data_IF_300713084696
#
_entry.id   IF_300713084696
#
_cell.length_a   1.000
_cell.length_b   1.000
_cell.length_c   1.000
_cell.angle_alpha   90.00
_cell.angle_beta   90.00
_cell.angle_gamma   90.00
#
_symmetry.space_group_name_H-M   'P 1'
#
loop_
_entity.id
_entity.type
_entity.pdbx_description
1 polymer ?
#
# COMPACT_ATOMS: atom_id res chain seq x y z
N UNK A 1 -2.44 -5.18 -15.33
CA UNK A 1 -2.88 -4.44 -16.57
C UNK A 1 -4.23 -4.34 -16.57
N UNK A 2 -4.86 -3.60 -16.49
CA UNK A 2 -6.50 -3.48 -16.46
C UNK A 2 -6.95 -3.24 -17.99
N UNK A 3 -7.56 -4.13 -18.89
CA UNK A 3 -7.66 -4.20 -19.74
C UNK A 3 -9.13 -4.25 -19.98
N UNK A 4 -9.49 -3.11 -20.62
CA UNK A 4 -10.78 -3.19 -20.77
C UNK A 4 -11.46 -3.62 -22.34
N UNK A 5 -12.52 -4.76 -22.56
CA UNK A 5 -12.51 -4.94 -23.67
C UNK A 5 -13.11 -4.52 -24.91
N UNK A 6 -12.62 -4.97 -25.93
CA UNK A 6 -13.26 -4.37 -26.95
C UNK A 6 -15.01 -4.28 -27.16
N UNK A 7 -15.39 -4.61 -26.72
CA UNK A 7 -17.21 -4.88 -26.92
C UNK A 7 -17.33 -3.77 -26.01
N UNK A 8 -16.65 -3.37 -24.92
CA UNK A 8 -17.27 -2.39 -24.18
C UNK A 8 -17.01 -0.66 -25.13
N UNK A 9 -15.89 -1.45 -25.66
CA UNK A 9 -15.32 0.28 -26.13
C UNK A 9 -16.35 0.72 -27.29
N UNK A 10 -16.47 -0.52 -28.29
CA UNK A 10 -17.20 -0.45 -29.36
C UNK A 10 -18.78 -0.01 -29.36
N UNK A 11 -19.49 -0.48 -27.93
CA UNK A 11 -20.60 -0.37 -27.36
C UNK A 11 -20.87 1.32 -26.79
N UNK A 12 -20.00 1.67 -26.19
CA UNK A 12 -19.70 2.98 -25.46
C UNK A 12 -19.86 3.85 -26.56
N UNK A 13 -18.95 3.80 -27.59
CA UNK A 13 -18.93 4.40 -28.83
C UNK A 13 -19.71 4.64 -29.65
N UNK A 14 -20.55 3.58 -29.95
CA UNK A 14 -21.55 3.89 -30.60
C UNK A 14 -23.04 4.27 -29.64
N UNK A 15 -22.88 4.74 -28.79
CA UNK A 15 -24.02 5.15 -27.73
C UNK A 15 -23.87 6.76 -28.05
N UNK A 16 -22.35 7.08 -27.62
CA UNK A 16 -21.97 8.25 -27.86
C UNK A 16 -21.41 8.96 -28.72
N UNK A 17 -21.60 8.21 -29.95
CA UNK A 17 -21.40 9.08 -31.64
C UNK A 17 -21.81 10.39 -31.37
N UNK A 18 -22.42 10.95 -31.32
CA UNK A 18 -23.34 12.29 -31.04
C UNK A 18 -22.82 13.30 -30.30
N UNK A 19 -21.82 13.04 -28.95
CA UNK A 19 -21.52 13.53 -28.04
C UNK A 19 -19.84 13.56 -28.04
N UNK A 20 -19.11 15.28 -28.45
CA UNK A 20 -18.19 15.23 -28.61
C UNK A 20 -17.14 14.63 -27.67
N UNK A 21 -16.36 13.70 -27.84
CA UNK A 21 -15.04 13.34 -26.93
C UNK A 21 -16.39 12.42 -25.75
N UNK A 22 -17.65 11.97 -25.78
CA UNK A 22 -18.21 11.37 -25.33
C UNK A 22 -17.86 9.83 -24.49
N UNK A 23 -17.12 9.03 -25.27
CA UNK A 23 -16.43 7.92 -25.09
C UNK A 23 -15.26 8.21 -23.98
N UNK A 24 -14.68 9.16 -24.79
CA UNK A 24 -13.30 9.22 -23.87
C UNK A 24 -13.42 9.72 -22.32
N UNK A 25 -14.41 10.45 -22.30
CA UNK A 25 -14.79 11.17 -20.82
C UNK A 25 -15.45 10.03 -19.87
N UNK A 26 -16.25 8.85 -20.66
CA UNK A 26 -17.12 8.03 -19.67
C UNK A 26 -15.88 7.15 -19.67
N UNK A 27 -14.50 6.76 -20.58
CA UNK A 27 -13.67 6.06 -20.22
C UNK A 27 -12.19 6.26 -19.24
N UNK A 28 -12.17 7.53 -19.39
CA UNK A 28 -11.35 8.54 -18.25
C UNK A 28 -12.20 8.54 -16.82
N UNK A 29 -13.28 8.55 -16.74
CA UNK A 29 -14.32 8.69 -15.35
C UNK A 29 -13.97 7.02 -14.76
N UNK A 30 -14.15 6.39 -15.71
CA UNK A 30 -14.23 4.94 -15.03
C UNK A 30 -12.63 4.57 -14.40
N UNK A 31 -11.61 4.74 -15.28
CA UNK A 31 -10.10 4.17 -15.21
C UNK A 31 -9.83 4.82 -13.50
N UNK A 32 -10.05 6.59 -13.75
CA UNK A 32 -10.07 7.40 -12.45
C UNK A 32 -10.99 6.85 -11.25
N UNK A 33 -11.92 6.23 -11.33
CA UNK A 33 -12.93 5.30 -10.23
C UNK A 33 -11.87 4.45 -9.38
N UNK A 34 -11.16 3.43 -10.75
CA UNK A 34 -10.66 2.04 -10.46
C UNK A 34 -9.65 2.89 -9.57
N UNK A 35 -8.44 3.57 -10.19
CA UNK A 35 -7.11 4.01 -9.49
C UNK A 35 -7.70 4.75 -7.49
N UNK A 36 -8.41 5.64 -7.51
CA UNK A 36 -8.97 6.00 -6.57
C UNK A 36 -9.57 5.05 -5.58
N UNK A 37 -10.05 3.86 -5.88
CA UNK A 37 -10.26 2.41 -5.58
C UNK A 37 -9.15 1.83 -5.07
N UNK A 38 -8.06 1.48 -5.88
CA UNK A 38 -7.24 1.32 -5.70
C UNK A 38 -6.42 1.58 -4.91
N UNK A 39 -5.93 3.13 -4.90
CA UNK A 39 -5.15 3.97 -3.85
C UNK A 39 -5.81 4.01 -2.46
N UNK A 40 -7.26 3.18 -2.19
CA UNK A 40 -7.75 3.21 -0.38
C UNK A 40 -7.62 1.84 -0.22
N UNK A 41 -7.91 1.21 -1.11
CA UNK A 41 -7.96 -0.50 -0.78
C UNK A 41 -6.45 -1.16 -0.70
N UNK A 42 -5.38 -0.28 -1.30
CA UNK A 42 -3.83 -0.77 -0.69
C UNK A 42 -3.55 -0.62 0.50
N UNK A 43 -3.76 0.72 0.97
CA UNK A 43 -3.59 0.61 2.64
C UNK A 43 -4.54 -0.13 3.29
N UNK A 44 -5.31 -0.57 3.05
CA UNK A 44 -6.32 -1.46 3.75
C UNK A 44 -5.82 -2.76 3.66
N UNK A 45 -5.77 -3.28 2.23
CA UNK A 45 -4.85 -4.76 2.46
C UNK A 45 -3.43 -4.93 3.19
N UNK A 46 -2.62 -3.91 3.29
CA UNK A 46 -1.32 -3.82 3.63
C UNK A 46 -1.41 -4.33 5.11
N UNK A 47 -2.99 -3.63 5.77
CA UNK A 47 -3.01 -3.87 7.27
C UNK A 47 -3.60 -5.13 7.76
N UNK A 48 -4.28 -5.75 6.51
CA UNK A 48 -5.10 -6.77 6.78
C UNK A 48 -3.88 -8.33 6.93
N UNK A 49 -2.19 -7.72 5.93
CA UNK A 49 -1.49 -8.92 5.48
C UNK A 49 -0.48 -8.52 6.29
N UNK A 50 0.20 -7.44 7.35
CA UNK A 50 1.21 -7.33 7.72
C UNK A 50 0.32 -6.47 9.45
N UNK A 51 1.32 -6.93 9.92
CA UNK A 51 1.39 -6.26 11.76
C UNK A 51 1.89 -4.90 12.03
N UNK A 52 1.89 -3.84 11.06
CA UNK A 52 2.27 -2.59 11.02
C UNK A 52 1.59 -1.37 11.67
N UNK A 53 1.60 -0.68 12.20
CA UNK A 53 1.28 0.67 13.01
C UNK A 53 0.49 1.49 11.89
N UNK A 54 -0.66 1.54 11.56
CA UNK A 54 -1.56 1.88 10.67
C UNK A 54 -1.03 3.88 10.86
N UNK A 55 -1.08 4.54 11.83
CA UNK A 55 -0.41 5.61 11.41
C UNK A 55 0.90 5.82 10.99
N UNK A 56 1.91 4.88 11.36
CA UNK A 56 3.58 4.61 11.18
C UNK A 56 3.12 4.39 9.29
N UNK A 57 2.08 3.66 8.86
CA UNK A 57 2.64 3.19 7.71
C UNK A 57 2.01 4.23 6.76
N UNK A 58 1.16 5.24 6.81
CA UNK A 58 0.16 6.62 6.42
C UNK A 58 1.30 7.74 6.43
N UNK A 59 2.19 7.88 7.01
CA UNK A 59 3.28 8.67 7.68
C UNK A 59 4.71 8.25 6.93
N UNK A 60 4.54 6.81 6.78
CA UNK A 60 5.83 6.64 5.79
C UNK A 60 5.61 6.02 4.62
N UNK A 61 4.42 6.50 4.23
CA UNK A 61 3.63 6.25 2.45
C UNK A 61 3.80 7.45 1.60
N UNK A 62 4.07 7.72 0.22
CA UNK A 62 3.76 8.60 -0.41
C UNK A 62 3.15 8.15 -1.98
N UNK A 63 1.53 8.14 -1.90
CA UNK A 63 0.93 8.14 -3.08
C UNK A 63 1.28 8.97 -4.37
N UNK A 64 1.79 8.79 -5.45
CA UNK A 64 1.23 9.44 -6.89
C UNK A 64 0.46 8.83 -7.24
N UNK A 65 -0.38 10.16 -7.57
CA UNK A 65 -1.82 9.27 -8.79
C UNK A 65 -1.16 10.36 -10.05
N UNK A 66 -1.23 9.54 -11.17
CA UNK A 66 -1.27 9.93 -12.34
C UNK A 66 -3.17 9.66 -12.95
N UNK A 67 -3.91 10.95 -13.45
CA UNK A 67 -5.06 10.79 -13.79
C UNK A 67 -5.41 10.56 -14.99
N UNK A 68 -6.53 9.69 -15.78
CA UNK A 68 -6.35 9.56 -17.25
C UNK A 68 -7.26 10.85 -17.11
N UNK A 69 -6.91 10.83 -18.68
CA UNK A 69 -7.99 12.40 -18.83
C UNK A 69 -8.68 12.10 -20.70
N UNK A 70 -9.30 12.86 -21.43
CA UNK A 70 -9.81 12.59 -22.70
C UNK A 70 -8.69 12.82 -23.64
N UNK A 71 -7.76 13.36 -23.85
CA UNK A 71 -6.71 13.21 -24.60
C UNK A 71 -5.52 12.03 -24.07
N UNK A 72 -5.49 11.52 -22.92
CA UNK A 72 -4.75 10.17 -23.15
C UNK A 72 -5.42 9.48 -21.76
N UNK A 73 -6.17 7.88 -22.45
CA UNK A 73 -6.40 6.93 -21.49
C UNK A 73 -5.51 6.54 -20.71
N UNK A 74 -4.37 7.04 -20.17
CA UNK A 74 -3.90 5.72 -19.08
C UNK A 74 -3.55 6.74 -17.89
N UNK A 75 -3.87 6.21 -16.75
CA UNK A 75 -3.48 6.69 -15.30
C UNK A 75 -3.33 5.28 -14.80
N UNK A 76 -2.04 6.06 -13.65
CA UNK A 76 -1.45 4.95 -12.92
C UNK A 76 -1.54 5.78 -10.78
N UNK A 77 -1.30 4.58 -10.50
CA UNK A 77 -1.32 4.72 -9.39
C UNK A 77 0.13 4.06 -8.53
N UNK A 78 1.04 5.12 -7.67
CA UNK A 78 2.65 4.59 -7.89
C UNK A 78 2.71 4.59 -6.14
N UNK A 79 2.91 3.75 -5.71
CA UNK A 79 3.37 3.70 -3.89
C UNK A 79 4.44 4.04 -3.74
N UNK A 80 5.40 4.62 -2.82
CA UNK A 80 6.54 4.79 -2.17
C UNK A 80 6.86 5.13 -1.27
N UNK A 81 8.02 5.46 -0.33
CA UNK A 81 8.01 5.78 1.26
C UNK A 81 9.27 5.36 1.69
N UNK A 82 9.36 5.30 2.78
CA UNK A 82 11.26 4.83 3.36
C UNK A 82 10.85 3.41 4.16
N UNK A 83 11.77 2.93 4.88
CA UNK A 83 11.41 1.38 5.59
C UNK A 83 10.85 1.76 6.94
N UNK A 84 10.03 1.29 7.69
CA UNK A 84 9.35 1.48 8.67
C UNK A 84 10.06 1.33 9.95
N UNK A 85 10.52 1.41 11.22
CA UNK A 85 10.94 1.27 11.98
C UNK A 85 10.47 -0.39 12.38
N UNK A 86 11.28 -0.94 12.71
CA UNK A 86 10.57 -2.36 13.07
C UNK A 86 9.81 -2.28 14.66
N UNK A 87 10.35 -1.38 15.30
CA UNK A 87 9.03 -1.30 16.46
C UNK A 87 7.85 -0.60 15.74
N UNK A 88 7.63 -0.85 14.69
CA UNK A 88 6.10 0.14 14.45
C UNK A 88 5.32 -1.25 14.03
N UNK A 89 5.96 -2.60 14.33
CA UNK A 89 5.77 -3.92 13.64
C UNK A 89 4.84 -4.08 14.84
N UNK A 90 4.86 -5.44 15.03
CA UNK A 90 4.49 -6.39 16.03
C UNK A 90 5.56 -6.64 16.84
N UNK A 91 6.09 -6.32 18.05
CA UNK A 91 7.21 -6.36 18.51
C UNK A 91 7.04 -6.95 20.06
N UNK A 92 7.70 -7.73 20.27
CA UNK A 92 7.94 -8.59 21.88
C UNK A 92 9.73 -8.49 22.37
N UNK A 93 9.54 -8.10 23.65
CA UNK A 93 8.93 -7.37 24.65
C UNK A 93 8.47 -6.11 24.37
N UNK A 94 7.22 -5.48 24.83
CA UNK A 94 6.89 -3.80 23.99
C UNK A 94 7.75 -2.79 24.84
N UNK A 95 8.67 -2.84 26.17
CA UNK A 95 9.01 -2.39 27.21
C UNK A 95 10.26 -2.29 27.06
N UNK A 96 11.25 -1.05 26.38
CA UNK A 96 12.51 -1.01 27.13
C UNK A 96 12.96 -1.92 28.50
N UNK A 97 13.96 -2.48 28.14
CA UNK A 97 14.95 -2.63 29.54
C UNK A 97 14.12 -3.79 30.02
N UNK A 98 13.66 -5.36 29.08
CA UNK A 98 13.18 -6.39 29.84
C UNK A 98 14.20 -7.57 29.99
N UNK A 99 15.51 -7.32 29.18
CA UNK A 99 15.99 -8.29 29.33
C UNK A 99 15.98 -9.29 28.49
N UNK A 100 14.55 -9.35 27.65
CA UNK A 100 14.36 -10.69 26.97
C UNK A 100 15.31 -11.03 26.04
N UNK A 101 15.08 -11.75 24.90
CA UNK A 101 14.99 -11.21 23.41
C UNK A 101 14.41 -10.58 23.06
N UNK A 102 14.43 -9.84 21.70
CA UNK A 102 13.52 -9.29 21.01
C UNK A 102 12.87 -10.61 20.03
N UNK A 103 11.81 -10.52 19.84
CA UNK A 103 11.28 -11.11 18.48
C UNK A 103 10.43 -10.09 18.02
N UNK A 104 10.44 -9.97 16.09
CA UNK A 104 9.25 -9.13 15.50
C UNK A 104 8.48 -10.16 14.75
N UNK A 105 7.28 -9.78 14.61
CA UNK A 105 6.43 -10.71 13.44
C UNK A 105 5.76 -9.02 12.31
N UNK A 106 7.01 -9.16 11.44
CA UNK A 106 6.29 -8.32 10.34
C UNK A 106 4.57 -8.31 9.60
N UNK A 107 4.52 -9.93 9.39
CA UNK A 107 3.38 -10.77 8.95
C UNK A 107 2.42 -10.74 10.33
N UNK A 108 0.77 -10.51 9.87
CA UNK A 108 0.27 -11.01 10.78
C UNK A 108 0.00 -12.53 11.27
N UNK A 109 -0.12 -13.29 12.35
CA UNK A 109 -0.27 -14.83 12.24
C UNK A 109 1.14 -15.31 12.25
N UNK A 110 2.47 -14.14 11.95
CA UNK A 110 3.98 -15.14 12.48
C UNK A 110 4.12 -15.14 14.09
N UNK A 111 4.68 -16.20 14.36
CA UNK A 111 5.42 -16.27 15.77
C UNK A 111 6.53 -15.21 15.80
N UNK A 112 7.05 -14.69 14.77
CA UNK A 112 7.99 -13.58 15.28
C UNK A 112 9.38 -14.03 15.19
N UNK A 113 10.24 -13.48 14.35
CA UNK A 113 11.64 -14.18 14.19
C UNK A 113 12.45 -13.16 15.17
N UNK A 114 13.22 -14.33 15.97
CA UNK A 114 14.16 -13.67 16.73
C UNK A 114 15.49 -12.83 16.50
N UNK A 115 15.71 -11.80 17.39
CA UNK A 115 16.72 -11.12 16.91
C UNK A 115 17.36 -11.38 18.00
N UNK A 116 18.77 -12.00 18.05
CA UNK A 116 19.85 -12.47 19.03
C UNK A 116 20.51 -10.70 20.04
N UNK A 117 20.96 -9.74 18.98
CA UNK A 117 21.63 -8.96 19.42
C UNK A 117 20.80 -7.44 19.71
N UNK A 118 19.52 -7.43 19.67
CA UNK A 118 18.66 -6.82 19.48
C UNK A 118 18.27 -5.98 20.50
N UNK A 119 17.97 -5.42 20.76
CA UNK A 119 17.23 -4.30 22.32
C UNK A 119 16.22 -3.23 21.66
N UNK A 120 15.23 -3.40 22.68
CA UNK A 120 14.28 -2.29 22.44
C UNK A 120 14.64 -1.17 23.52
N UNK A 121 15.23 0.08 23.42
CA UNK A 121 15.52 1.33 23.46
C UNK A 121 14.62 2.63 23.15
N UNK A 122 14.41 3.46 24.08
CA UNK A 122 13.92 4.46 24.34
C UNK A 122 15.14 5.89 24.37
N UNK A 123 15.39 6.69 23.14
CA UNK A 123 16.23 7.93 22.95
C UNK A 123 15.74 9.04 23.85
N UNK A 124 16.73 9.13 25.23
CA UNK A 124 16.31 10.54 25.49
C UNK A 124 15.93 11.27 25.29
N UNK A 125 16.90 11.97 24.39
CA UNK A 125 16.96 13.15 23.45
C UNK A 125 15.71 13.60 22.61
N UNK A 126 15.17 12.68 22.16
CA UNK A 126 13.75 12.82 21.48
C UNK A 126 12.83 11.71 21.58
N UNK A 127 12.74 11.08 22.47
CA UNK A 127 11.56 10.45 23.22
C UNK A 127 11.18 8.88 21.89
N UNK A 128 12.15 8.87 21.28
CA UNK A 128 11.83 7.36 20.09
C UNK A 128 12.54 6.35 20.74
N UNK A 129 11.23 5.59 20.54
CA UNK A 129 11.35 4.15 21.00
C UNK A 129 11.61 3.42 19.72
N UNK A 130 12.72 2.51 20.02
CA UNK A 130 13.28 1.59 18.68
C UNK A 130 13.26 0.31 18.95
N UNK A 131 13.72 -0.21 17.92
CA UNK A 131 14.77 -1.97 18.09
C UNK A 131 15.97 -1.24 17.61
N UNK A 132 16.82 -1.66 18.32
CA UNK A 132 18.48 -1.14 17.89
C UNK A 132 19.42 -2.39 18.38
N UNK A 133 20.26 -2.88 17.33
CA UNK A 133 21.78 -3.68 17.43
C UNK A 133 22.36 -2.52 17.73
N UNK A 134 23.90 -3.40 18.50
CA UNK A 134 25.28 -3.02 18.38
C UNK A 134 25.71 -3.31 17.17
N UNK A 135 26.74 -2.22 16.28
CA UNK A 135 27.48 -2.82 15.21
C UNK A 135 28.65 -3.11 15.68
N UNK A 136 29.17 -3.78 16.80
CA UNK A 136 30.35 -3.99 17.41
C UNK A 136 30.45 -4.29 18.84
N UNK A 137 31.06 -4.71 19.84
CA UNK A 137 31.56 -4.96 21.15
C UNK A 137 30.78 -3.99 22.00
N UNK A 138 31.14 -3.14 21.52
CA UNK A 138 31.28 -1.70 22.41
C UNK A 138 29.71 -0.84 22.62
N UNK A 139 29.52 -0.62 23.49
CA UNK A 139 27.87 0.61 23.55
C UNK A 139 27.58 1.15 22.45
N UNK A 140 28.64 2.10 21.67
CA UNK A 140 27.85 2.49 20.60
C UNK A 140 29.46 2.80 19.24
N UNK A 141 28.76 2.13 18.14
CA UNK A 141 27.45 2.38 17.37
C UNK A 141 26.38 1.79 17.55
N UNK A 142 25.13 2.14 17.65
CA UNK A 142 24.29 1.45 17.93
C UNK A 142 23.33 1.84 16.28
N UNK A 143 22.26 0.98 15.75
CA UNK A 143 21.45 1.37 14.35
C UNK A 143 20.19 0.72 14.69
N UNK A 144 19.36 1.26 14.28
CA UNK A 144 17.89 1.49 14.50
C UNK A 144 17.80 0.02 13.17
N UNK A 145 17.12 -0.99 13.77
CA UNK A 145 16.46 -2.34 12.87
C UNK A 145 14.95 -1.90 12.29
N UNK A 146 15.60 -1.55 10.83
CA UNK A 146 14.54 -1.00 9.91
C UNK A 146 13.37 -2.37 9.22
N UNK A 147 11.90 -2.41 9.41
CA UNK A 147 11.35 -3.46 8.85
C UNK A 147 11.05 -2.62 7.42
N UNK A 148 9.95 -3.25 6.96
CA UNK A 148 9.57 -3.04 5.10
C UNK A 148 8.84 -1.81 5.46
N UNK A 149 9.33 -1.12 3.93
CA UNK A 149 8.77 -0.12 3.38
C UNK A 149 7.43 -0.57 3.19
N UNK A 150 6.48 0.59 2.51
CA UNK A 150 5.19 0.63 1.87
C UNK A 150 5.06 0.10 0.71
N UNK A 151 6.17 0.64 -0.22
CA UNK A 151 5.59 -0.34 -1.51
C UNK A 151 6.65 -1.74 -1.18
N UNK A 152 7.53 -1.96 -1.09
CA UNK A 152 7.73 -3.33 -0.65
C UNK A 152 6.31 -4.44 0.09
N UNK A 153 5.67 -3.50 0.92
CA UNK A 153 4.34 -4.18 1.24
C UNK A 153 3.29 -4.33 0.38
N UNK A 154 3.20 -3.33 -0.51
CA UNK A 154 2.06 -3.27 -1.62
C UNK A 154 2.83 -4.14 -2.68
N UNK A 155 3.69 -4.39 -3.00
CA UNK A 155 4.22 -4.98 -3.85
C UNK A 155 4.42 -6.42 -3.88
N UNK A 156 3.89 -7.25 -2.81
CA UNK A 156 3.49 -8.71 -2.30
C UNK A 156 2.04 -8.82 -3.31
N UNK A 157 2.77 -10.12 -4.26
CA UNK A 157 2.15 -10.56 -5.10
C UNK A 157 0.39 -10.62 -4.77
N UNK A 158 -0.28 -11.54 -3.43
CA UNK A 158 -1.11 -11.70 -2.84
C UNK A 158 -2.07 -9.98 -2.88
N UNK A 159 -1.05 -9.04 -2.78
CA UNK A 159 -2.09 -7.54 -2.49
C UNK A 159 -2.41 -7.41 -3.75
N UNK A 160 -1.27 -6.90 -4.66
CA UNK A 160 -1.22 -6.85 -6.18
C UNK A 160 -2.67 -7.23 -6.72
N UNK A 161 -2.49 -9.08 -6.87
CA UNK A 161 -3.80 -9.42 -7.61
C UNK A 161 -5.07 -9.13 -6.86
N UNK A 162 -4.75 -9.02 -5.55
CA UNK A 162 -6.41 -7.45 -4.91
C UNK A 162 -6.73 -6.66 -4.97
N UNK A 163 -5.61 -6.04 -5.51
CA UNK A 163 -5.88 -4.78 -5.86
C UNK A 163 -6.49 -4.40 -7.37
N UNK A 164 -5.77 -5.58 -8.42
CA UNK A 164 -5.95 -5.59 -9.54
C UNK A 164 -7.53 -5.79 -9.44
N UNK A 165 -8.31 -7.23 -9.21
CA UNK A 165 -9.29 -7.63 -9.08
C UNK A 165 -10.51 -5.86 -8.37
N UNK A 166 -10.13 -4.97 -7.42
CA UNK A 166 -10.48 -4.06 -6.96
C UNK A 166 -10.75 -2.85 -8.27
N UNK A 167 -9.52 -2.58 -8.97
CA UNK A 167 -9.67 -2.07 -10.08
C UNK A 167 -10.31 -2.20 -11.39
N UNK A 168 -10.54 -2.87 -11.39
CA UNK A 168 -11.84 -4.04 -12.65
C UNK A 168 -12.96 -4.14 -12.24
N UNK A 169 -13.62 -4.21 -10.94
CA UNK A 169 -14.63 -3.85 -10.35
C UNK A 169 -15.34 -2.24 -10.90
N UNK A 170 -15.50 -0.95 -10.94
CA UNK A 170 -15.75 -0.12 -11.29
C UNK A 170 -15.69 -0.02 -12.94
N UNK A 171 -15.01 -0.60 -13.55
CA UNK A 171 -15.25 -0.89 -15.04
C UNK A 171 -16.34 -1.81 -15.62
N UNK A 172 -16.73 -3.12 -14.75
CA UNK A 172 -17.64 -3.90 -14.83
C UNK A 172 -18.84 -3.10 -14.39
N UNK A 173 -19.12 -2.27 -13.51
CA UNK A 173 -20.38 -1.61 -12.95
C UNK A 173 -20.80 -0.41 -14.13
N UNK A 174 -19.86 -0.11 -14.55
CA UNK A 174 -20.73 1.08 -15.67
C UNK A 174 -21.39 0.44 -16.95
N UNK A 175 -21.51 -0.80 -16.80
CA UNK A 175 -21.88 -1.15 -18.08
C UNK A 175 -23.78 -1.58 -17.88
N UNK A 176 -24.13 -1.70 -15.87
CA UNK A 176 -24.76 -2.11 -15.49
C UNK A 176 -26.19 -1.08 -15.10
N UNK A 177 -25.59 0.25 -15.21
CA UNK A 177 -26.28 1.47 -14.82
C UNK A 177 -26.60 2.76 -15.98
N UNK A 178 -26.94 1.72 -17.28
CA UNK A 178 -27.75 2.79 -18.48
C UNK A 178 -28.82 2.13 -18.04
N UNK A 179 -29.54 3.25 -17.78
CA UNK A 179 -31.00 3.11 -17.71
C UNK A 179 -31.76 2.80 -19.00
N UNK A 180 -32.45 1.92 -18.97
CA UNK A 180 -33.19 0.97 -20.67
C UNK A 180 -34.45 2.47 -20.73
N UNK A 181 -33.98 3.28 -21.86
CA UNK A 181 -35.23 4.22 -22.15
C UNK A 181 -35.83 3.28 -23.04
#
# INVERSE_FOLDING_TARGET
MIEITSDAIERVGTLLADVPKGAERVFASAMNRGISRVKTQAIKQVKTVYAVNGAALTKATRINITKASTGNLAGFVSFSGVKIPLYKFKVTPTKPGTGKQVRAAVKKGGSGTPFEDAFIAEMKSSGHTGVFERTGRKRFPIEEKMGLSAAQMVGNEDIIDGLEKEAQEPVSYTHLTLPTI
#
